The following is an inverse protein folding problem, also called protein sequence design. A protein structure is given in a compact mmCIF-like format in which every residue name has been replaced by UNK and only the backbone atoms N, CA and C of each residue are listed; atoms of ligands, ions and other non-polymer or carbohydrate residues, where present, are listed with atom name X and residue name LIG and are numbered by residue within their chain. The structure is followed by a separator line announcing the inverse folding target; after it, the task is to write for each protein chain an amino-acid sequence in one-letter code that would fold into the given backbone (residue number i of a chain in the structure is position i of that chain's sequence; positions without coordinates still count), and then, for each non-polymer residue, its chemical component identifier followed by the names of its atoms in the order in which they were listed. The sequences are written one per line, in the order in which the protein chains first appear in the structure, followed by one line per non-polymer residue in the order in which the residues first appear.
data_IF_994509836179
#
_entry.id   IF_994509836179
#
_cell.length_a   1.000
_cell.length_b   1.000
_cell.length_c   1.000
_cell.angle_alpha   90.00
_cell.angle_beta   90.00
_cell.angle_gamma   90.00
#
_symmetry.space_group_name_H-M   'P 1'
#
loop_
_entity.id
_entity.type
_entity.pdbx_description
1 polymer ?
#
# COMPACT_ATOMS: atom_id res chain seq x y z
N UNK A 1 -6.78 -10.91 -1.00
CA UNK A 1 -6.26 -12.30 -0.21
C UNK A 1 -5.69 -12.49 0.26
N UNK A 2 -5.84 -12.78 1.43
CA UNK A 2 -4.70 -13.61 3.01
C UNK A 2 -4.55 -15.35 2.88
N UNK A 3 -4.50 -15.64 1.65
CA UNK A 3 -4.63 -17.36 1.36
C UNK A 3 -3.06 -17.85 1.44
N UNK A 4 -2.14 -17.15 1.73
CA UNK A 4 -1.05 -17.82 1.71
C UNK A 4 -0.20 -17.71 2.52
N UNK A 5 -0.98 -16.42 3.73
CA UNK A 5 -0.69 -16.07 4.59
C UNK A 5 0.27 -16.88 6.09
N UNK A 6 -0.90 -18.14 6.19
CA UNK A 6 -0.41 -18.96 7.47
C UNK A 6 0.97 -20.00 6.89
N UNK A 7 0.77 -20.43 5.60
CA UNK A 7 1.69 -21.09 4.82
C UNK A 7 3.20 -20.38 4.77
N UNK A 8 3.39 -19.07 4.93
CA UNK A 8 4.60 -18.60 4.48
C UNK A 8 4.69 -18.15 5.90
N UNK A 9 3.92 -17.94 6.73
CA UNK A 9 4.32 -17.79 8.26
C UNK A 9 5.25 -19.33 8.73
N UNK A 10 4.15 -20.27 8.25
CA UNK A 10 4.56 -22.04 9.01
C UNK A 10 5.47 -22.32 8.17
N UNK A 11 6.41 -21.64 6.86
CA UNK A 11 7.72 -22.39 5.87
C UNK A 11 8.66 -21.03 6.26
N UNK A 12 8.63 -19.88 6.60
CA UNK A 12 9.79 -18.73 6.69
C UNK A 12 10.01 -18.54 8.25
N UNK A 13 8.94 -18.85 9.27
CA UNK A 13 9.11 -18.20 10.69
C UNK A 13 8.76 -16.21 10.30
N UNK A 14 8.82 -15.83 9.19
CA UNK A 14 8.31 -14.67 9.05
C UNK A 14 7.22 -14.30 10.06
N UNK A 15 7.28 -12.96 10.77
CA UNK A 15 6.13 -11.71 11.13
C UNK A 15 5.13 -11.44 10.11
N UNK A 16 3.65 -11.29 10.15
CA UNK A 16 2.78 -10.65 9.06
C UNK A 16 2.46 -9.49 10.10
N UNK A 17 2.47 -8.03 9.40
CA UNK A 17 1.97 -7.29 9.84
C UNK A 17 0.95 -6.58 8.81
N UNK A 18 0.02 -5.76 9.61
CA UNK A 18 -1.10 -5.29 8.90
C UNK A 18 -1.52 -3.99 9.84
N UNK A 19 -2.31 -2.68 9.09
CA UNK A 19 -2.90 -1.50 9.64
C UNK A 19 -4.03 -2.00 10.68
N UNK A 20 -3.78 -1.35 11.80
CA UNK A 20 -5.10 -2.43 12.92
C UNK A 20 -6.44 -1.71 12.37
N UNK A 21 -6.84 -1.03 11.87
CA UNK A 21 -8.37 -0.70 10.61
C UNK A 21 -8.84 -1.87 10.33
N UNK A 22 -7.71 -2.74 9.76
CA UNK A 22 -8.31 -4.00 8.45
C UNK A 22 -7.32 -5.26 9.24
N UNK A 23 -7.50 -5.44 10.41
CA UNK A 23 -7.21 -6.57 12.00
C UNK A 23 -7.71 -7.72 11.59
N UNK A 24 -7.45 -8.45 11.51
CA UNK A 24 -7.62 -9.87 11.32
C UNK A 24 -6.77 -11.21 12.15
N UNK A 25 -7.35 -12.10 12.63
CA UNK A 25 -6.32 -12.65 13.79
C UNK A 25 -5.45 -13.63 12.53
N UNK A 26 -4.27 -13.82 13.20
CA UNK A 26 -3.23 -14.43 12.27
C UNK A 26 -2.08 -13.26 12.21
N UNK A 27 -2.93 -12.13 11.88
CA UNK A 27 -0.97 -10.90 12.46
C UNK A 27 -0.64 -11.25 13.27
N UNK A 28 1.10 -10.75 13.70
CA UNK A 28 1.61 -10.31 14.57
C UNK A 28 1.93 -9.25 15.30
N UNK A 29 1.77 -8.04 14.44
CA UNK A 29 2.01 -6.63 14.16
C UNK A 29 1.21 -5.69 13.46
N UNK A 30 1.09 -4.48 14.11
CA UNK A 30 0.25 -3.35 13.94
C UNK A 30 1.37 -2.14 12.80
N UNK A 31 0.74 -2.36 11.74
CA UNK A 31 1.43 -1.23 10.95
C UNK A 31 0.78 0.58 11.66
N UNK A 32 1.97 1.52 11.45
CA UNK A 32 1.37 2.62 11.72
C UNK A 32 2.10 3.66 10.60
N UNK A 33 1.39 4.83 10.13
CA UNK A 33 1.89 5.39 8.98
C UNK A 33 2.94 6.16 9.36
N UNK A 34 3.85 6.38 8.69
CA UNK A 34 5.36 6.66 8.32
C UNK A 34 6.32 5.50 9.07
N UNK A 35 5.73 4.66 9.59
CA UNK A 35 6.25 3.75 10.27
C UNK A 35 7.60 2.94 9.19
N UNK A 36 8.75 3.39 9.84
CA UNK A 36 10.72 2.42 9.06
C UNK A 36 10.22 0.89 8.85
N UNK A 37 9.73 -0.20 8.16
CA UNK A 37 10.14 -1.40 8.41
C UNK A 37 11.96 -1.55 8.23
N UNK A 38 12.64 -1.67 8.68
CA UNK A 38 14.01 -1.88 8.38
C UNK A 38 14.56 -3.30 7.95
N UNK A 39 15.23 -3.89 7.15
CA UNK A 39 15.78 -5.24 6.84
C UNK A 39 17.07 -5.30 6.06
N UNK A 40 18.09 -5.92 6.61
CA UNK A 40 19.38 -5.57 6.40
C UNK A 40 19.81 -4.30 6.64
N UNK A 41 20.32 -3.74 5.21
CA UNK A 41 20.67 -2.35 5.30
C UNK A 41 19.07 -1.76 4.54
N UNK A 42 18.01 -2.07 3.74
CA UNK A 42 16.92 -1.59 3.52
C UNK A 42 16.12 -0.88 4.18
N UNK A 43 15.53 -0.15 3.88
CA UNK A 43 14.30 0.71 4.43
C UNK A 43 13.16 0.57 3.43
N UNK A 44 12.10 0.00 4.50
CA UNK A 44 10.92 0.40 3.42
C UNK A 44 9.85 1.20 4.81
N UNK A 45 9.24 2.51 4.18
CA UNK A 45 8.48 3.44 4.49
C UNK A 45 7.01 3.02 4.13
N UNK A 46 6.15 3.02 5.17
CA UNK A 46 4.63 2.28 5.11
C UNK A 46 3.74 3.51 4.81
N UNK A 47 2.97 4.12 4.07
CA UNK A 47 2.20 4.99 3.97
C UNK A 47 0.90 4.84 4.11
N UNK A 48 -0.29 5.45 5.31
CA UNK A 48 -1.54 4.77 5.53
C UNK A 48 -2.32 5.66 4.40
N UNK A 49 -2.77 4.88 3.59
CA UNK A 49 -3.81 5.30 2.27
C UNK A 49 -4.75 4.84 2.33
N UNK A 50 -6.13 4.87 3.46
CA UNK A 50 -7.29 4.91 3.86
C UNK A 50 -8.04 5.17 2.83
N UNK A 51 -9.19 3.98 1.70
CA UNK A 51 -9.97 4.74 0.47
C UNK A 51 -10.40 3.08 0.14
N UNK A 52 -9.30 2.21 -0.13
CA UNK A 52 -9.98 0.93 -0.98
C UNK A 52 -10.54 0.05 0.61
N UNK A 53 -9.88 0.48 1.28
CA UNK A 53 -10.40 -0.54 2.62
C UNK A 53 -9.96 0.96 3.86
N UNK A 54 -10.67 0.94 5.07
CA UNK A 54 -9.85 2.03 6.23
C UNK A 54 -8.21 1.47 6.69
N UNK A 55 -8.47 0.22 6.31
CA UNK A 55 -6.46 0.08 6.54
C UNK A 55 -5.52 0.05 5.60
N UNK A 56 -5.80 0.29 4.40
CA UNK A 56 -5.17 0.67 3.07
C UNK A 56 -3.82 0.81 2.96
N UNK A 57 -2.50 0.82 3.15
CA UNK A 57 -1.16 0.83 3.11
C UNK A 57 -0.35 0.42 1.69
N UNK A 58 0.40 1.88 1.41
CA UNK A 58 1.19 1.36 0.29
C UNK A 58 2.52 1.23 1.11
N UNK A 59 3.78 0.85 0.83
CA UNK A 59 4.82 0.28 0.77
C UNK A 59 6.00 1.05 -0.08
N UNK A 60 6.50 1.80 0.50
CA UNK A 60 7.79 2.98 -0.19
C UNK A 60 9.11 2.49 0.06
N UNK A 61 9.76 1.48 -0.70
CA UNK A 61 10.70 1.07 -0.53
C UNK A 61 11.74 1.78 -2.08
N UNK A 62 12.93 2.96 -1.73
CA UNK A 62 14.03 3.44 -2.65
C UNK A 62 12.80 4.47 -3.69
N UNK A 63 13.09 3.87 -4.95
CA UNK A 63 11.89 4.54 -5.96
C UNK A 63 10.95 4.13 -6.18
N UNK A 64 10.67 2.67 -5.38
CA UNK A 64 9.56 1.77 -6.23
C UNK A 64 8.31 2.47 -4.79
N UNK A 65 7.35 2.45 -5.24
CA UNK A 65 5.74 2.42 -4.34
C UNK A 65 5.41 0.38 -4.75
N UNK A 66 4.94 -0.12 -3.59
CA UNK A 66 4.02 -1.06 -3.64
C UNK A 66 2.94 -0.23 -3.80
N UNK A 67 1.41 -0.37 -4.18
CA UNK A 67 0.66 0.38 -4.14
C UNK A 67 -0.46 -0.12 -3.65
N UNK A 68 -0.49 -1.56 -3.66
CA UNK A 68 -1.97 -2.05 -3.28
C UNK A 68 -2.92 -1.87 -4.35
N UNK A 69 -4.37 -1.90 -3.82
CA UNK A 69 -5.34 -1.37 -4.47
C UNK A 69 -5.12 0.02 -4.10
N UNK A 70 -4.56 0.93 -3.46
CA UNK A 70 -4.89 2.48 -3.60
C UNK A 70 -4.79 3.07 -4.93
N UNK A 71 -4.13 2.59 -6.24
CA UNK A 71 -3.41 3.44 -7.01
C UNK A 71 -3.35 2.69 -8.14
N UNK A 72 -3.93 2.32 -9.48
CA UNK A 72 -3.50 1.74 -10.43
C UNK A 72 -3.31 2.47 -11.65
N UNK A 73 -3.11 2.48 -12.95
CA UNK A 73 -2.77 2.96 -14.19
C UNK A 73 -4.38 3.74 -14.35
N UNK A 74 -4.13 4.71 -14.46
CA UNK A 74 -5.32 5.53 -14.94
C UNK A 74 -6.86 5.93 -14.14
N UNK A 75 -6.61 5.31 -12.71
CA UNK A 75 -7.52 5.54 -11.71
C UNK A 75 -7.06 5.15 -10.11
N UNK A 76 -7.86 4.98 -9.18
CA UNK A 76 -7.62 4.25 -7.56
C UNK A 76 -8.47 3.09 -7.91
N UNK A 77 -7.85 2.56 -6.99
CA UNK A 77 -8.97 1.36 -6.33
C UNK A 77 -10.55 1.40 -6.46
N UNK A 78 -11.01 0.61 -6.56
CA UNK A 78 -12.56 0.37 -6.18
C UNK A 78 -12.88 0.84 -4.73
N UNK A 79 -13.86 1.49 -4.79
CA UNK A 79 -14.10 1.71 -2.81
C UNK A 79 -15.67 1.23 -2.92
N UNK A 80 -16.26 0.91 -3.64
CA UNK A 80 -17.77 0.51 -3.13
C UNK A 80 -18.08 -0.35 -1.94
N UNK A 81 -17.24 -1.70 -2.30
CA UNK A 81 -17.12 -2.83 -1.17
C UNK A 81 -17.05 -2.33 0.12
N UNK A 82 -16.79 -0.91 0.86
CA UNK A 82 -16.92 -0.79 1.83
C UNK A 82 -15.73 0.24 2.31
N UNK A 83 -15.18 0.92 1.41
CA UNK A 83 -14.41 1.96 0.84
C UNK A 83 -14.89 3.21 1.04
N UNK A 84 -14.16 3.87 0.73
CA UNK A 84 -14.02 5.74 0.94
C UNK A 84 -13.97 6.14 -0.10
N UNK A 85 -14.58 6.82 -1.21
CA UNK A 85 -13.75 7.59 -2.47
C UNK A 85 -13.03 8.73 -2.23
N UNK A 86 -13.71 9.60 -0.90
CA UNK A 86 -12.94 11.21 -0.68
C UNK A 86 -11.71 10.86 0.19
N UNK A 87 -11.21 9.68 1.29
CA UNK A 87 -10.67 9.05 1.42
C UNK A 87 -9.25 8.76 0.43
N UNK A 88 -9.92 8.07 -0.98
CA UNK A 88 -8.64 6.99 -1.81
C UNK A 88 -8.37 8.40 -2.57
N UNK A 89 -9.16 9.26 -2.73
CA UNK A 89 -8.46 10.41 -3.93
C UNK A 89 -7.38 11.59 -2.71
N UNK A 90 -8.03 12.21 -1.42
CA UNK A 90 -7.39 12.37 -0.78
C UNK A 90 -5.75 11.76 -0.24
N UNK A 91 -6.03 10.05 0.04
CA UNK A 91 -4.47 9.61 -0.03
C UNK A 91 -3.84 9.38 -1.09
N UNK A 92 -4.02 9.77 -2.25
CA UNK A 92 -3.47 9.79 -3.43
C UNK A 92 -2.96 11.19 -3.57
N UNK A 93 -3.37 12.02 -3.47
CA UNK A 93 -3.20 13.44 -3.61
C UNK A 93 -2.18 13.74 -2.68
N UNK A 94 -2.51 13.37 -1.36
CA UNK A 94 -2.02 14.42 -0.23
C UNK A 94 -0.30 13.26 0.11
N UNK A 95 -0.25 12.06 -0.37
CA UNK A 95 0.73 11.03 0.47
C UNK A 95 1.77 10.63 -1.19
N UNK A 96 1.20 10.27 -2.45
CA UNK A 96 1.43 9.62 -3.31
C UNK A 96 1.89 10.37 -3.99
N UNK A 97 0.74 11.54 -5.03
CA UNK A 97 1.52 12.28 -6.01
C UNK A 97 2.24 13.40 -5.79
N UNK A 98 3.09 13.43 -4.23
CA UNK A 98 4.39 14.34 -3.74
C UNK A 98 5.63 13.97 -3.77
N UNK A 99 5.21 11.85 -4.42
CA UNK A 99 6.52 11.25 -4.77
C UNK A 99 7.19 11.98 -5.82
N UNK A 100 8.16 11.71 -6.53
CA UNK A 100 9.29 11.73 -7.48
C UNK A 100 8.50 11.29 -8.74
N UNK A 101 8.39 11.94 -9.71
CA UNK A 101 7.81 11.28 -10.98
C UNK A 101 8.37 10.03 -11.33
N UNK A 102 9.45 9.88 -11.10
CA UNK A 102 10.14 8.62 -11.68
C UNK A 102 10.02 7.58 -10.96
N UNK A 103 9.37 7.62 -9.32
CA UNK A 103 8.61 6.37 -8.30
C UNK A 103 7.98 5.49 -9.25
N UNK A 104 8.73 4.31 -9.32
CA UNK A 104 7.36 3.23 -10.24
C UNK A 104 6.63 2.80 -9.36
N UNK A 105 5.46 2.15 -10.06
CA UNK A 105 4.52 2.07 -9.01
C UNK A 105 3.47 0.90 -9.33
N UNK A 106 3.80 -0.32 -8.58
CA UNK A 106 3.13 -1.66 -8.47
C UNK A 106 2.28 -1.89 -7.84
N UNK A 107 1.34 -2.09 -8.15
CA UNK A 107 -0.58 -2.14 -7.89
C UNK A 107 -0.60 -3.54 -7.45
N UNK A 108 -1.59 -4.07 -6.47
CA UNK A 108 -2.05 -5.02 -6.38
C UNK A 108 -2.06 -5.94 -7.29
N UNK A 109 -2.77 -5.43 -8.23
CA UNK A 109 -3.25 -6.27 -9.66
C UNK A 109 -2.49 -5.76 -10.68
N UNK A 110 -2.79 -6.01 -11.68
CA UNK A 110 -2.61 -5.41 -13.00
C UNK A 110 -0.72 -4.84 -13.68
N UNK A 111 -0.64 -3.98 -14.44
CA UNK A 111 0.33 -4.06 -15.26
C UNK A 111 0.94 -2.38 -14.04
N UNK A 112 2.12 -2.36 -14.00
CA UNK A 112 2.80 -1.36 -13.85
C UNK A 112 2.40 0.56 -13.52
N UNK A 113 3.17 1.09 -13.68
CA UNK A 113 3.16 2.49 -13.45
C UNK A 113 4.24 3.55 -13.04
N UNK A 114 3.93 4.85 -13.07
CA UNK A 114 5.06 5.63 -12.12
C UNK A 114 3.86 7.32 -11.71
N UNK A 115 4.69 7.47 -10.56
CA UNK A 115 3.91 8.54 -9.98
C UNK A 115 3.61 9.90 -11.42
N UNK A 116 4.73 10.57 -12.10
CA UNK A 116 5.08 11.05 -12.98
C UNK A 116 3.63 11.02 -14.18
N UNK A 117 3.55 9.76 -14.29
CA UNK A 117 2.32 9.55 -15.10
C UNK A 117 0.66 9.86 -14.68
N UNK A 118 0.50 9.20 -13.23
CA UNK A 118 -0.31 9.19 -12.85
C UNK A 118 -0.91 10.31 -12.11
N UNK A 119 -0.15 11.40 -12.17
CA UNK A 119 -0.10 13.13 -11.54
C UNK A 119 -0.78 13.64 -12.82
N UNK A 120 -0.70 13.14 -13.79
CA UNK A 120 -1.32 14.02 -14.95
C UNK A 120 -2.67 14.27 -15.35
N UNK A 121 -3.21 12.79 -14.75
CA UNK A 121 -4.74 12.66 -14.78
C UNK A 121 -5.46 12.85 -13.44
N UNK A 122 -4.76 13.62 -12.49
CA UNK A 122 -5.06 13.68 -10.61
C UNK A 122 -5.58 14.96 -10.74
#
# INVERSE_FOLDING_TARGET
HITALRAVKQATKAQAAIHPLDWTDGFDQKLTDGQILNFCTEHIRVIHTPGHTPGGCCFLWNDILFSGDTLFPNGPGATAFGGNEHAIYKSIREKLLVLPDATKVYPGHGPSTTIGRERSIY
#
